data_IF_829308515084
#
_entry.id   IF_829308515084
#
_cell.length_a   1.000
_cell.length_b   1.000
_cell.length_c   1.000
_cell.angle_alpha   90.00
_cell.angle_beta   90.00
_cell.angle_gamma   90.00
#
_symmetry.space_group_name_H-M   'P 1'
#
loop_
_entity.id
_entity.type
_entity.pdbx_description
1 polymer ?
#
# COMPACT_ATOMS: atom_id res chain seq x y z
N UNK A 1 1.89 21.28 -16.38
CA UNK A 1 2.83 22.00 -15.11
C UNK A 1 1.87 22.15 -13.96
N UNK A 2 2.10 21.07 -13.18
CA UNK A 2 1.71 21.37 -11.53
C UNK A 2 2.15 22.69 -10.54
N UNK A 3 1.63 24.07 -11.05
CA UNK A 3 2.36 25.14 -10.29
C UNK A 3 2.58 24.88 -8.66
N UNK A 4 3.79 24.95 -8.33
CA UNK A 4 4.76 24.20 -7.37
C UNK A 4 3.48 24.81 -6.23
N UNK A 5 2.65 25.68 -5.94
CA UNK A 5 2.05 25.75 -4.80
C UNK A 5 0.00 25.43 -4.81
N UNK A 6 0.19 24.89 -6.02
CA UNK A 6 -1.47 24.67 -6.76
C UNK A 6 -1.97 22.95 -6.37
N UNK A 7 -2.75 23.06 -5.80
CA UNK A 7 -3.34 21.09 -5.40
C UNK A 7 -4.11 21.39 -6.89
N UNK A 8 -4.38 20.09 -7.19
CA UNK A 8 -5.26 19.30 -8.59
C UNK A 8 -5.92 18.98 -7.88
N UNK A 9 -7.19 19.13 -8.38
CA UNK A 9 -8.08 18.27 -7.67
C UNK A 9 -9.09 17.04 -8.98
N UNK A 10 -8.74 16.16 -8.96
CA UNK A 10 -9.41 14.54 -10.08
C UNK A 10 -10.64 14.36 -9.88
N UNK A 11 -12.01 14.75 -10.39
CA UNK A 11 -13.16 14.15 -10.51
C UNK A 11 -12.90 12.66 -11.15
N UNK A 12 -12.93 11.65 -9.95
CA UNK A 12 -13.31 10.29 -10.59
C UNK A 12 -14.55 9.64 -10.05
N UNK A 13 -14.83 8.06 -10.25
CA UNK A 13 -15.31 7.17 -9.99
C UNK A 13 -15.06 7.20 -8.30
N UNK A 14 -14.17 6.94 -7.92
CA UNK A 14 -13.79 7.26 -6.21
C UNK A 14 -14.18 8.68 -5.33
N UNK A 15 -14.86 9.84 -6.26
CA UNK A 15 -15.04 10.60 -5.70
C UNK A 15 -13.87 11.60 -6.09
N UNK A 16 -13.88 13.06 -5.62
CA UNK A 16 -12.64 13.93 -5.64
C UNK A 16 -11.18 13.86 -5.00
N UNK A 17 -9.80 13.41 -6.19
CA UNK A 17 -9.00 13.14 -5.37
C UNK A 17 -8.09 14.22 -5.55
N UNK A 18 -7.18 14.58 -4.55
CA UNK A 18 -6.62 16.22 -4.36
C UNK A 18 -4.95 15.31 -4.18
N UNK A 19 -4.31 16.35 -5.77
CA UNK A 19 -2.84 16.25 -5.89
C UNK A 19 -1.92 17.25 -5.59
N UNK A 20 -0.85 17.26 -5.21
CA UNK A 20 -0.12 18.40 -4.54
C UNK A 20 1.75 17.79 -4.75
N UNK A 21 2.35 18.71 -5.06
CA UNK A 21 3.83 18.85 -5.69
C UNK A 21 4.09 19.71 -4.21
N UNK A 22 4.89 19.05 -3.71
CA UNK A 22 5.84 19.16 -2.00
C UNK A 22 7.38 19.06 -2.16
N UNK A 23 7.75 19.82 -1.90
CA UNK A 23 9.28 19.55 -2.30
C UNK A 23 9.97 18.44 -2.70
N UNK A 24 9.17 18.37 -4.01
CA UNK A 24 9.66 17.27 -5.20
C UNK A 24 8.92 15.71 -4.73
N UNK A 25 8.12 15.66 -4.16
CA UNK A 25 7.18 14.49 -3.95
C UNK A 25 5.79 15.13 -4.20
N UNK A 26 5.38 13.81 -4.97
CA UNK A 26 3.59 14.48 -5.48
C UNK A 26 2.49 14.00 -4.27
N UNK A 27 2.27 14.37 -3.50
CA UNK A 27 1.44 13.97 -2.27
C UNK A 27 0.13 13.65 -3.28
N UNK A 28 -0.77 12.81 -2.93
CA UNK A 28 -2.06 12.27 -3.14
C UNK A 28 -3.12 12.35 -1.84
N UNK A 29 -4.00 12.87 -1.43
CA UNK A 29 -5.49 12.29 -0.73
C UNK A 29 -6.67 10.97 -0.59
N UNK A 30 -6.22 10.22 -0.28
CA UNK A 30 -7.10 9.47 -0.14
C UNK A 30 -7.96 8.82 0.97
N UNK A 31 -9.26 8.34 1.01
CA UNK A 31 -9.75 8.04 2.11
C UNK A 31 -9.26 6.75 2.76
N UNK A 32 -9.18 6.78 4.24
CA UNK A 32 -8.73 5.56 4.80
C UNK A 32 -9.12 4.23 4.14
N UNK A 33 -8.62 3.15 4.65
CA UNK A 33 -9.42 1.62 4.51
C UNK A 33 -9.08 0.75 5.67
N UNK A 34 -10.28 0.83 6.56
CA UNK A 34 -9.64 0.49 7.67
C UNK A 34 -10.53 -1.31 7.19
N UNK A 35 -9.44 -1.96 8.31
CA UNK A 35 -9.35 -3.46 8.18
C UNK A 35 -9.89 -4.42 9.42
N UNK A 36 -10.79 -5.33 9.40
CA UNK A 36 -11.19 -5.80 11.19
C UNK A 36 -10.87 -7.51 11.52
N UNK A 37 -10.14 -7.49 12.50
CA UNK A 37 -9.42 -8.57 12.98
C UNK A 37 -10.16 -9.71 12.06
N UNK A 38 -9.85 -11.11 11.70
CA UNK A 38 -10.09 -12.05 11.50
C UNK A 38 -9.33 -12.55 11.58
N UNK A 39 -10.42 -14.33 11.76
CA UNK A 39 -9.47 -15.79 11.91
C UNK A 39 -8.87 -15.86 10.71
N UNK A 40 -7.58 -16.42 10.90
CA UNK A 40 -6.48 -16.35 9.39
C UNK A 40 -7.14 -17.90 8.45
N UNK A 41 -7.87 -17.10 7.00
CA UNK A 41 -8.68 -18.83 6.68
C UNK A 41 -7.01 -19.44 6.24
N UNK A 42 -7.51 -20.82 6.33
CA UNK A 42 -6.28 -22.09 5.92
C UNK A 42 -5.98 -21.84 4.49
N UNK A 43 -6.64 -21.26 3.32
CA UNK A 43 -6.02 -21.29 2.36
C UNK A 43 -4.78 -19.98 1.71
N UNK A 44 -5.32 -18.74 2.68
CA UNK A 44 -4.46 -17.99 3.11
C UNK A 44 -3.01 -18.13 3.79
N UNK A 45 -3.18 -19.32 4.55
CA UNK A 45 -2.30 -19.24 5.06
C UNK A 45 -0.81 -20.58 4.18
N UNK A 46 -2.00 -21.05 3.87
CA UNK A 46 -1.47 -22.25 2.77
C UNK A 46 -1.05 -21.41 1.21
N UNK A 47 -1.34 -20.68 1.07
CA UNK A 47 -0.74 -19.54 -0.24
C UNK A 47 0.04 -18.92 0.13
N UNK A 48 0.58 -18.29 1.51
CA UNK A 48 1.64 -17.34 1.39
C UNK A 48 3.22 -18.52 2.23
N UNK A 49 2.53 -19.11 2.66
CA UNK A 49 3.17 -20.35 3.24
C UNK A 49 4.02 -19.80 4.53
N UNK A 50 3.28 -18.98 5.13
CA UNK A 50 4.03 -18.05 6.12
C UNK A 50 3.09 -18.34 7.42
N UNK A 51 3.17 -18.59 8.66
CA UNK A 51 2.18 -18.19 9.70
C UNK A 51 2.14 -16.85 9.93
N UNK A 52 0.88 -16.11 10.08
CA UNK A 52 0.58 -14.46 10.30
C UNK A 52 0.68 -14.65 11.69
N UNK A 53 1.37 -13.30 12.41
CA UNK A 53 1.20 -12.47 13.58
C UNK A 53 -0.21 -11.67 13.36
N UNK A 54 -0.78 -11.66 12.70
CA UNK A 54 -2.18 -10.72 12.59
C UNK A 54 -2.90 -10.78 11.11
N UNK A 55 -4.14 -11.33 10.79
CA UNK A 55 -4.92 -10.95 9.95
C UNK A 55 -6.02 -9.93 9.79
N UNK A 56 -6.26 -9.04 9.35
CA UNK A 56 -7.17 -8.31 9.15
C UNK A 56 -8.10 -8.27 7.60
N UNK A 57 -8.92 -7.91 7.20
CA UNK A 57 -9.67 -8.11 6.30
C UNK A 57 -9.94 -7.05 5.82
N UNK A 58 -10.30 -6.05 4.91
CA UNK A 58 -10.46 -4.72 4.45
C UNK A 58 -12.13 -5.03 3.48
N UNK A 59 -12.68 -3.75 2.78
CA UNK A 59 -13.38 -4.62 2.21
C UNK A 59 -13.04 -4.76 0.73
N UNK A 60 -11.41 -4.79 0.67
CA UNK A 60 -10.99 -5.05 -0.86
C UNK A 60 -9.70 -6.27 -0.66
N UNK A 61 -8.83 -6.14 0.70
CA UNK A 61 -7.93 -6.91 0.99
C UNK A 61 -7.56 -7.76 1.80
N UNK A 62 -6.85 -9.11 2.02
CA UNK A 62 -6.57 -9.44 3.09
C UNK A 62 -5.21 -8.18 3.06
N UNK A 63 -5.30 -7.63 4.81
CA UNK A 63 -4.17 -7.06 5.42
C UNK A 63 -3.62 -8.59 6.29
N UNK A 64 -2.21 -8.91 6.22
CA UNK A 64 -1.50 -10.08 6.96
C UNK A 64 -0.07 -8.84 7.39
N UNK A 65 -0.02 -9.47 8.99
CA UNK A 65 1.31 -8.93 9.50
C UNK A 65 2.02 -10.19 9.52
N UNK A 66 3.42 -10.38 9.12
CA UNK A 66 4.40 -11.54 9.79
C UNK A 66 5.04 -10.92 10.72
N UNK A 67 5.67 -12.06 11.17
CA UNK A 67 7.37 -12.04 12.45
C UNK A 67 7.93 -10.81 11.76
N UNK A 68 8.58 -10.96 10.73
CA UNK A 68 9.83 -10.04 10.23
C UNK A 68 10.10 -9.33 8.93
N UNK A 69 10.73 -8.57 8.31
CA UNK A 69 11.05 -7.74 7.49
C UNK A 69 11.69 -8.64 6.87
N UNK A 70 12.30 -9.78 6.59
CA UNK A 70 12.95 -10.76 5.99
C UNK A 70 11.92 -11.94 5.64
N UNK A 71 11.02 -12.33 6.57
CA UNK A 71 10.39 -12.94 5.59
C UNK A 71 9.12 -12.14 4.63
N UNK A 72 9.07 -10.71 4.70
CA UNK A 72 8.23 -10.27 3.67
C UNK A 72 9.07 -10.14 2.85
N UNK A 73 10.39 -9.64 2.61
CA UNK A 73 11.54 -9.76 1.49
C UNK A 73 11.63 -10.98 0.99
N UNK A 74 11.45 -11.92 1.70
CA UNK A 74 11.97 -13.40 0.28
C UNK A 74 10.63 -14.32 0.10
N UNK A 75 9.26 -13.76 0.82
CA UNK A 75 8.48 -14.60 0.50
C UNK A 75 7.91 -14.75 -0.87
N UNK A 76 7.56 -16.30 -1.59
CA UNK A 76 7.34 -16.67 -2.26
C UNK A 76 6.33 -17.44 -2.37
N UNK A 77 4.75 -16.27 -2.55
CA UNK A 77 3.50 -16.91 -2.50
C UNK A 77 3.29 -17.58 -3.45
N UNK A 78 2.15 -18.81 -3.51
CA UNK A 78 1.57 -19.04 -4.43
C UNK A 78 0.49 -18.45 -4.76
N UNK A 79 0.73 -17.98 -6.16
CA UNK A 79 -0.22 -17.04 -6.65
C UNK A 79 -1.06 -17.34 -7.29
N UNK A 80 -1.70 -19.04 -7.57
CA UNK A 80 -2.61 -19.56 -8.17
C UNK A 80 -3.70 -19.25 -6.93
N UNK A 81 -3.08 -19.85 -5.53
CA UNK A 81 -4.30 -20.03 -4.54
C UNK A 81 -4.52 -18.31 -3.95
N UNK A 82 -3.52 -16.98 -4.08
CA UNK A 82 -3.62 -15.88 -3.49
C UNK A 82 -5.37 -15.71 -4.71
N UNK A 83 -5.06 -16.04 -6.44
CA UNK A 83 -6.14 -15.86 -7.27
C UNK A 83 -7.19 -16.60 -6.57
N UNK A 84 -7.85 -17.38 -5.63
CA UNK A 84 -8.82 -17.73 -5.06
C UNK A 84 -9.32 -17.63 -4.34
N UNK A 85 -8.52 -16.09 -3.61
CA UNK A 85 -9.23 -15.84 -2.62
C UNK A 85 -10.45 -14.46 -2.76
N UNK A 86 -11.76 -14.60 -1.61
CA UNK A 86 -12.75 -14.32 -2.03
C UNK A 86 -12.39 -12.44 -2.08
N UNK A 87 -11.22 -11.59 -2.22
CA UNK A 87 -10.78 -10.29 -2.02
C UNK A 87 -10.08 -9.98 -3.47
N UNK A 88 -9.56 -8.78 -3.52
CA UNK A 88 -8.91 -8.11 -4.37
C UNK A 88 -7.24 -8.71 -4.72
N UNK A 89 -6.62 -8.73 -3.28
CA UNK A 89 -5.29 -8.96 -3.22
C UNK A 89 -4.89 -9.16 -1.79
N UNK A 90 -3.88 -9.54 -1.29
CA UNK A 90 -3.13 -9.55 -0.23
C UNK A 90 -1.84 -8.87 0.03
N UNK A 91 -2.32 -7.93 1.25
CA UNK A 91 -1.03 -7.11 1.81
C UNK A 91 0.01 -7.94 2.62
N UNK A 92 1.22 -8.07 2.48
CA UNK A 92 1.48 -8.47 3.48
C UNK A 92 2.66 -7.65 4.12
N UNK A 93 2.68 -7.46 5.75
CA UNK A 93 3.81 -6.71 6.51
C UNK A 93 4.21 -6.81 7.21
N UNK A 94 5.67 -5.86 7.81
CA UNK A 94 6.10 -6.30 9.51
C UNK A 94 6.49 -5.02 9.44
N UNK A 95 7.32 -4.33 10.62
CA UNK A 95 7.58 -3.59 10.95
C UNK A 95 9.23 -3.91 10.83
N UNK A 96 9.57 -2.97 10.46
CA UNK A 96 11.60 -2.54 9.28
C UNK A 96 12.45 -2.73 10.45
N UNK A 97 13.26 -3.39 10.36
CA UNK A 97 14.65 -3.91 10.97
C UNK A 97 15.49 -2.12 10.91
N UNK A 98 15.20 -1.49 9.60
CA UNK A 98 16.04 -0.47 9.01
C UNK A 98 15.30 0.75 10.06
N UNK A 99 16.23 1.83 10.42
CA UNK A 99 15.74 3.01 10.91
C UNK A 99 15.77 4.49 9.59
N UNK A 100 15.75 3.66 8.35
CA UNK A 100 15.19 4.54 7.53
C UNK A 100 13.78 4.40 6.91
N UNK A 101 12.90 3.49 7.73
CA UNK A 101 11.61 2.86 7.53
C UNK A 101 11.13 2.47 8.57
N UNK A 102 9.51 2.81 8.48
CA UNK A 102 8.81 2.43 10.22
C UNK A 102 8.43 0.98 9.76
N UNK A 103 8.01 0.35 8.47
CA UNK A 103 7.47 -0.48 7.95
C UNK A 103 7.87 -0.92 6.34
N UNK A 104 7.70 -2.34 6.41
CA UNK A 104 7.89 -2.53 5.02
C UNK A 104 6.64 -3.93 4.75
N UNK A 105 6.35 -3.51 2.95
CA UNK A 105 4.97 -4.25 2.83
C UNK A 105 5.47 -4.76 1.13
N UNK A 106 4.52 -5.82 0.56
CA UNK A 106 4.46 -6.43 -0.48
C UNK A 106 2.96 -6.38 -0.99
N UNK A 107 2.56 -6.21 -2.02
CA UNK A 107 1.42 -6.49 -2.21
C UNK A 107 1.44 -7.13 -3.62
N UNK A 108 -0.08 -8.66 -3.33
CA UNK A 108 -0.25 -9.34 -4.61
C UNK A 108 -1.67 -9.06 -5.23
N UNK A 109 -1.89 -9.01 -6.85
CA UNK A 109 -3.27 -9.05 -6.81
C UNK A 109 -3.49 -9.78 -8.12
N UNK A 110 -3.44 -10.87 -7.90
CA UNK A 110 -3.29 -11.60 -9.26
C UNK A 110 -4.87 -12.04 -10.03
N UNK A 111 -6.29 -11.90 -8.93
CA UNK A 111 -7.82 -11.58 -9.68
C UNK A 111 -7.82 -10.59 -10.45
N UNK A 112 -6.86 -9.08 -9.80
CA UNK A 112 -6.87 -8.12 -11.31
C UNK A 112 -5.60 -8.11 -12.17
N UNK A 113 -5.08 -9.45 -12.15
CA UNK A 113 -4.14 -9.29 -13.27
C UNK A 113 -2.66 -9.08 -13.02
N UNK A 114 -2.64 -8.74 -11.82
CA UNK A 114 -0.86 -8.13 -11.38
C UNK A 114 -0.56 -9.16 -10.08
N UNK A 115 0.56 -10.05 -11.12
CA UNK A 115 0.87 -10.79 -9.74
C UNK A 115 1.50 -10.27 -8.73
N UNK A 116 2.45 -9.36 -8.61
CA UNK A 116 2.43 -8.35 -7.91
C UNK A 116 2.73 -7.22 -8.08
N UNK A 117 2.48 -5.99 -7.45
CA UNK A 117 2.59 -4.69 -7.77
C UNK A 117 4.05 -4.08 -7.35
N UNK A 118 4.38 -3.15 -8.28
CA UNK A 118 5.87 -2.57 -7.53
C UNK A 118 5.55 -1.39 -6.09
N UNK A 119 4.53 -0.50 -6.55
CA UNK A 119 4.28 0.06 -5.27
C UNK A 119 2.90 0.44 -5.36
N UNK A 120 2.16 -0.02 -4.33
CA UNK A 120 0.68 0.35 -4.13
C UNK A 120 0.37 1.53 -3.69
N UNK A 121 -0.43 2.65 -3.68
CA UNK A 121 -0.96 3.76 -2.97
C UNK A 121 -2.01 3.13 -2.33
N UNK A 122 -3.00 2.09 -3.51
CA UNK A 122 -4.52 1.68 -2.36
C UNK A 122 -4.10 0.83 -0.81
N UNK A 123 -3.11 0.12 -0.89
CA UNK A 123 -2.50 -0.86 0.25
C UNK A 123 -1.79 0.25 1.12
N UNK A 124 -1.60 1.09 0.75
CA UNK A 124 -0.94 1.97 2.46
C UNK A 124 -2.07 3.18 2.88
N UNK A 125 -3.29 3.05 2.06
CA UNK A 125 -4.56 3.40 2.59
C UNK A 125 -4.97 2.61 3.72
N UNK A 126 -4.71 1.35 3.74
CA UNK A 126 -5.44 0.14 4.59
C UNK A 126 -4.15 0.41 5.88
N UNK A 127 -2.54 0.40 5.37
CA UNK A 127 -1.36 0.00 6.22
C UNK A 127 -1.10 1.57 7.29
N UNK A 128 -1.71 2.32 6.91
CA UNK A 128 -1.24 3.86 7.17
C UNK A 128 -2.14 3.58 8.54
N UNK A 129 -3.99 3.28 8.81
CA UNK A 129 -4.29 2.72 10.03
C UNK A 129 -4.23 1.74 10.62
N UNK A 130 -3.44 1.33 10.02
CA UNK A 130 -2.92 -0.36 11.02
C UNK A 130 -1.90 -0.21 11.39
N UNK A 131 -0.54 0.55 11.20
CA UNK A 131 0.44 1.02 11.65
C UNK A 131 0.29 2.27 12.82
N UNK A 132 -0.29 2.94 12.33
CA UNK A 132 -1.32 4.15 13.30
C UNK A 132 -1.73 3.32 14.58
N UNK A 133 -2.47 2.68 14.59
CA UNK A 133 -2.85 1.74 15.45
C UNK A 133 -1.47 1.03 16.63
N UNK A 134 -0.58 0.65 15.87
CA UNK A 134 0.27 -0.21 16.55
C UNK A 134 1.36 0.30 17.16
N UNK A 135 1.74 1.73 16.29
CA UNK A 135 3.00 2.39 16.69
C UNK A 135 2.73 3.50 17.28
N UNK A 136 1.80 4.17 17.23
CA UNK A 136 0.83 5.48 17.61
C UNK A 136 1.95 6.38 17.35
N UNK A 137 1.62 6.42 15.98
CA UNK A 137 2.36 7.86 15.32
C UNK A 137 1.67 7.73 13.86
N UNK A 138 1.59 9.07 13.17
CA UNK A 138 0.89 9.38 12.21
C UNK A 138 1.71 9.52 11.65
N UNK A 139 2.96 10.14 11.16
CA UNK A 139 3.40 9.90 9.98
C UNK A 139 4.75 8.95 9.53
N UNK A 140 4.65 8.27 8.58
CA UNK A 140 5.60 6.87 8.50
C UNK A 140 5.90 7.11 7.45
N UNK A 141 7.07 6.44 7.25
CA UNK A 141 8.51 6.36 5.84
C UNK A 141 8.23 4.69 5.52
N UNK A 142 7.53 4.15 4.73
CA UNK A 142 7.07 2.85 4.14
C UNK A 142 8.27 2.80 3.15
N UNK A 143 8.44 1.12 2.79
CA UNK A 143 8.95 0.76 2.09
C UNK A 143 8.27 -0.65 1.29
N UNK A 144 7.72 -0.41 0.19
CA UNK A 144 7.06 -1.52 -0.93
C UNK A 144 8.67 -2.27 -1.25
N UNK A 145 9.05 -3.86 -0.94
CA UNK A 145 9.71 -4.30 -1.38
C UNK A 145 9.43 -5.45 -1.94
N UNK A 146 8.64 -5.26 -3.24
CA UNK A 146 8.96 -5.70 -4.30
C UNK A 146 10.27 -5.83 -5.03
N UNK A 147 10.36 -5.86 -6.65
CA UNK A 147 11.41 -6.50 -7.18
C UNK A 147 11.88 -5.25 -7.62
N UNK A 148 11.20 -4.20 -7.54
CA UNK A 148 11.55 -2.75 -8.38
C UNK A 148 12.06 -2.15 -6.79
N UNK A 149 10.97 -2.03 -5.58
CA UNK A 149 11.00 -1.69 -4.38
C UNK A 149 10.39 -0.30 -4.55
N UNK A 150 10.38 0.50 -3.64
CA UNK A 150 10.20 1.91 -3.75
C UNK A 150 9.27 2.23 -2.01
N UNK A 151 9.84 3.67 -1.94
CA UNK A 151 9.38 4.35 -0.86
C UNK A 151 8.00 5.60 -1.00
N UNK A 152 7.37 5.06 0.05
CA UNK A 152 6.00 6.26 0.42
C UNK A 152 6.12 6.87 1.57
N UNK A 153 5.67 8.35 1.29
CA UNK A 153 5.84 8.47 2.84
C UNK A 153 4.21 8.39 2.89
N UNK A 154 3.77 8.14 3.93
CA UNK A 154 2.18 7.89 4.66
C UNK A 154 1.90 8.52 5.65
N UNK A 155 0.24 9.14 5.88
CA UNK A 155 0.62 10.07 7.11
C UNK A 155 -1.03 10.23 7.28
N UNK A 156 -1.10 9.87 8.43
CA UNK A 156 -2.85 9.45 8.78
C UNK A 156 -3.42 10.94 9.30
N UNK A 157 -4.36 11.45 8.94
CA UNK A 157 -5.35 12.64 8.74
C UNK A 157 -6.40 12.23 9.07
N UNK A 158 -7.24 11.68 10.19
CA UNK A 158 -8.73 11.90 10.61
C UNK A 158 -9.23 10.56 9.85
N UNK A 159 -10.02 10.69 9.05
CA UNK A 159 -10.57 10.07 8.02
C UNK A 159 -9.31 9.67 6.58
N UNK A 160 -8.53 10.02 6.89
CA UNK A 160 -7.93 10.17 5.16
C UNK A 160 -6.32 10.00 5.58
N UNK A 161 -6.06 9.26 4.03
CA UNK A 161 -4.42 8.96 4.30
C UNK A 161 -3.79 10.14 3.15
N UNK A 162 -2.76 10.61 3.18
CA UNK A 162 -2.03 11.34 2.62
C UNK A 162 -0.59 10.49 2.08
N UNK A 163 -0.26 10.35 0.96
CA UNK A 163 0.64 9.60 0.25
C UNK A 163 1.73 10.04 -0.36
N UNK A 164 2.57 9.96 -0.39
CA UNK A 164 3.53 10.72 -0.87
C UNK A 164 4.38 9.85 -1.41
N UNK A 165 4.70 10.15 -2.80
CA UNK A 165 6.08 9.51 -3.68
C UNK A 165 6.55 10.20 -4.71
N UNK A 166 7.75 9.62 -5.27
CA UNK A 166 8.85 10.52 -6.38
C UNK A 166 7.79 9.80 -7.61
N UNK A 167 7.98 10.91 -8.74
CA UNK A 167 7.97 10.74 -9.78
C UNK A 167 9.24 11.27 -11.10
N UNK A 168 9.17 11.12 -12.27
CA UNK A 168 9.48 11.41 -13.23
C UNK A 168 9.07 11.63 -14.48
N UNK A 169 9.51 12.70 -14.91
CA UNK A 169 8.47 12.68 -16.40
C UNK A 169 9.26 11.92 -16.96
N UNK A 170 8.36 11.10 -17.57
CA UNK A 170 9.57 10.01 -18.66
C UNK A 170 8.88 10.62 -20.60
N UNK A 171 7.65 11.63 -20.36
CA UNK A 171 7.31 11.89 -21.88
C UNK A 171 6.94 12.86 -21.24
N UNK A 172 6.13 13.67 -22.57
CA UNK A 172 5.73 15.26 -22.90
C UNK A 172 4.98 14.82 -24.10
N UNK A 173 3.96 15.49 -24.38
CA UNK A 173 3.09 15.82 -25.57
C UNK A 173 2.02 16.55 -25.82
N UNK A 174 1.67 17.00 -26.92
CA UNK A 174 0.60 17.81 -27.13
C UNK A 174 -0.32 17.17 -27.75
N UNK A 175 -1.73 16.96 -27.34
CA UNK A 175 -2.79 16.64 -28.10
C UNK A 175 -3.42 17.55 -29.15
N UNK A 176 -3.34 17.38 -30.46
CA UNK A 176 -4.05 18.16 -31.49
C UNK A 176 -5.84 17.96 -31.55
N UNK A 177 -6.31 18.39 -31.06
CA UNK A 177 -8.14 18.01 -31.34
C UNK A 177 -8.18 18.55 -32.83
#
# INVERSE_FOLDING_TARGET
FIDKENSISFHTKSGVLKAQLINGWVQLQFPAIIEENVVAPELLIKALGVEPVYVGKSRLDYLVEVESEEIVRNLKPNIDLIAQLPVRGVIVTSHSNSKEFDFVSRFFSPAQGIIEDYVNGSSHCCLGPYWNNKLHKTDFIAYQASERGGIIKVKVVEDNILLSGKSITFFEGKLTV
#
